data_IF_018992905033
#
_entry.id   IF_018992905033
#
_cell.length_a   1.000
_cell.length_b   1.000
_cell.length_c   1.000
_cell.angle_alpha   90.00
_cell.angle_beta   90.00
_cell.angle_gamma   90.00
#
_symmetry.space_group_name_H-M   'P 1'
#
loop_
_entity.id
_entity.type
_entity.pdbx_description
1 polymer ?
#
# COMPACT_ATOMS: atom_id res chain seq x y z
N UNK A 1 0.25 -9.72 -6.45
CA UNK A 1 -0.87 -9.74 -6.06
C UNK A 1 -0.84 -9.71 -4.45
N UNK A 2 -1.40 -9.12 -3.56
CA UNK A 2 -2.10 -9.37 -1.97
C UNK A 2 -2.70 -9.98 -1.62
N UNK A 3 -3.31 -10.84 -0.77
CA UNK A 3 -4.01 -11.32 -0.11
C UNK A 3 -4.09 -11.82 1.43
N UNK A 4 -4.33 -12.90 1.98
CA UNK A 4 -4.71 -13.06 3.40
C UNK A 4 -3.25 -14.07 4.13
N UNK A 5 -2.21 -14.33 2.99
CA UNK A 5 -1.39 -15.13 3.32
C UNK A 5 -0.10 -14.83 2.73
N UNK A 6 -0.27 -13.38 1.95
CA UNK A 6 1.16 -12.95 1.59
C UNK A 6 1.71 -11.66 1.72
N UNK A 7 2.50 -10.99 1.69
CA UNK A 7 2.92 -9.20 1.74
C UNK A 7 3.69 -8.95 0.73
N UNK A 8 3.86 -7.32 0.47
CA UNK A 8 5.14 -6.86 -0.14
C UNK A 8 5.96 -6.03 0.58
N UNK A 9 7.45 -6.16 -0.38
CA UNK A 9 8.37 -5.36 0.56
C UNK A 9 8.37 -4.04 -0.37
N UNK A 10 8.25 -2.90 0.31
CA UNK A 10 8.67 -1.27 -0.45
C UNK A 10 10.08 -1.08 -0.48
N UNK A 11 10.84 -1.71 -0.13
CA UNK A 11 12.64 -1.66 -0.39
C UNK A 11 12.76 -2.82 -1.56
N UNK A 12 12.28 -4.25 -1.75
CA UNK A 12 12.80 -4.46 -2.88
C UNK A 12 11.71 -4.25 -4.34
N UNK A 13 10.58 -3.72 -3.97
CA UNK A 13 9.33 -3.52 -4.52
C UNK A 13 9.02 -5.09 -4.87
N UNK A 14 9.12 -6.23 -4.40
CA UNK A 14 8.37 -6.86 -4.92
C UNK A 14 7.38 -7.86 -3.91
N UNK A 15 6.70 -8.98 -4.24
CA UNK A 15 6.22 -9.70 -3.29
C UNK A 15 6.84 -10.53 -2.22
N UNK A 16 6.40 -11.06 -1.39
CA UNK A 16 7.20 -12.00 -0.60
C UNK A 16 6.21 -13.15 -0.50
N UNK A 17 6.24 -14.12 -0.20
CA UNK A 17 5.47 -15.48 -0.14
C UNK A 17 4.91 -15.28 1.51
N UNK A 18 5.24 -15.10 2.76
CA UNK A 18 5.55 -14.53 3.45
C UNK A 18 4.37 -13.63 4.23
N UNK A 19 4.52 -13.13 5.62
CA UNK A 19 3.25 -11.75 5.90
C UNK A 19 4.10 -10.63 6.46
N UNK A 20 5.56 -10.99 6.14
CA UNK A 20 6.59 -10.01 6.68
C UNK A 20 7.01 -9.05 6.20
N UNK A 21 6.72 -8.62 5.21
CA UNK A 21 6.53 -7.28 4.41
C UNK A 21 6.03 -6.17 4.86
N UNK A 22 6.82 -5.17 4.24
CA UNK A 22 5.92 -4.10 4.82
C UNK A 22 4.55 -3.60 4.46
N UNK A 23 3.53 -4.61 3.43
CA UNK A 23 2.39 -3.86 3.34
C UNK A 23 1.72 -5.42 3.21
N UNK A 24 0.92 -5.54 4.36
CA UNK A 24 -0.56 -6.77 4.31
C UNK A 24 -1.44 -5.97 3.91
N UNK A 25 -2.33 -7.13 3.08
CA UNK A 25 -3.61 -6.95 2.75
C UNK A 25 -4.35 -8.30 4.21
N UNK A 26 -5.25 -7.44 4.78
CA UNK A 26 -5.83 -7.72 5.66
C UNK A 26 -7.82 -7.56 5.77
N UNK A 27 -8.47 -8.48 5.86
CA UNK A 27 -9.98 -8.26 6.03
C UNK A 27 -10.62 -8.94 7.12
N UNK A 28 -9.83 -9.29 8.31
CA UNK A 28 -10.38 -9.69 9.71
C UNK A 28 -10.80 -8.43 10.46
N UNK A 29 -11.01 -7.44 10.44
CA UNK A 29 -11.69 -6.46 11.26
C UNK A 29 -13.18 -5.89 10.37
N UNK A 30 -13.85 -6.40 10.24
CA UNK A 30 -15.49 -6.19 8.96
C UNK A 30 -15.00 -5.62 7.78
N UNK A 31 -13.64 -4.82 7.20
CA UNK A 31 -13.61 -3.94 6.29
C UNK A 31 -11.94 -4.78 5.50
N UNK A 32 -12.09 -4.91 4.57
CA UNK A 32 -10.69 -4.80 4.14
C UNK A 32 -9.47 -3.86 4.00
N UNK A 33 -8.14 -4.11 4.40
CA UNK A 33 -7.80 -2.57 4.17
C UNK A 33 -6.21 -3.30 4.04
N UNK A 34 -5.59 -2.25 3.88
CA UNK A 34 -3.92 -2.11 3.43
C UNK A 34 -3.00 -1.80 5.02
N UNK A 35 -2.15 -2.97 5.13
CA UNK A 35 -1.84 -2.83 6.84
C UNK A 35 -0.57 -2.83 6.72
N UNK A 36 0.87 -2.25 7.66
CA UNK A 36 1.71 -2.42 7.91
C UNK A 36 1.89 -2.46 10.00
N UNK A 37 3.26 -2.74 10.37
CA UNK A 37 3.13 -2.15 11.66
C UNK A 37 4.18 -1.08 11.48
N UNK A 38 5.15 -0.60 10.43
CA UNK A 38 5.88 0.70 10.51
C UNK A 38 5.93 1.24 9.27
N UNK A 39 4.88 1.31 7.82
CA UNK A 39 5.02 1.88 6.79
C UNK A 39 3.63 2.90 7.56
N UNK A 40 3.29 3.75 6.40
CA UNK A 40 2.24 4.36 6.59
C UNK A 40 1.62 4.62 5.20
N UNK A 41 0.44 4.72 5.15
CA UNK A 41 -0.60 4.48 3.84
C UNK A 41 -1.21 5.59 3.75
N UNK A 42 -1.37 6.48 2.80
CA UNK A 42 -2.42 7.45 1.83
C UNK A 42 -3.16 7.52 0.47
N UNK A 43 -3.96 7.85 0.58
CA UNK A 43 -5.05 7.41 -0.54
C UNK A 43 -4.74 8.81 -1.45
N UNK A 44 -4.22 9.39 -2.34
CA UNK A 44 -3.98 10.12 -3.26
C UNK A 44 -5.52 10.73 -3.98
N UNK A 45 -5.39 11.80 -3.48
CA UNK A 45 -6.80 12.55 -3.77
C UNK A 45 -7.08 13.38 -5.33
N UNK A 46 -7.96 12.74 -6.43
CA UNK A 46 -8.04 13.35 -7.48
C UNK A 46 -8.45 12.66 -8.63
N UNK A 47 -7.24 13.43 -9.37
CA UNK A 47 -6.97 12.16 -10.57
C UNK A 47 -5.70 11.76 -10.60
N UNK A 48 -4.96 10.45 -11.21
CA UNK A 48 -3.80 9.49 -11.11
C UNK A 48 -2.86 10.36 -11.67
N UNK A 49 -1.84 9.83 -11.35
CA UNK A 49 -0.08 10.60 -11.82
C UNK A 49 0.23 11.25 -10.83
N UNK A 50 0.43 10.65 -9.36
CA UNK A 50 1.01 10.75 -8.84
C UNK A 50 2.58 10.78 -8.70
N UNK A 51 3.46 11.26 -8.05
CA UNK A 51 5.08 11.44 -8.16
C UNK A 51 5.45 11.21 -7.14
N UNK A 52 6.95 11.20 -6.97
CA UNK A 52 7.88 10.79 -5.62
C UNK A 52 7.54 12.20 -4.52
N UNK A 53 7.40 13.55 -5.18
CA UNK A 53 7.49 14.38 -4.28
C UNK A 53 5.32 14.47 -3.71
N UNK A 54 4.43 14.68 -4.57
CA UNK A 54 3.25 14.41 -4.23
C UNK A 54 3.37 12.85 -3.00
N UNK A 55 3.84 11.55 -3.07
CA UNK A 55 3.50 10.68 -2.02
C UNK A 55 4.62 11.51 -1.28
N UNK A 56 5.61 11.91 -0.97
CA UNK A 56 6.45 11.89 -0.33
C UNK A 56 5.84 13.04 0.74
N UNK A 57 4.94 14.14 0.39
CA UNK A 57 4.35 15.23 1.01
C UNK A 57 2.93 14.72 1.67
N UNK A 58 2.32 14.13 1.06
CA UNK A 58 1.17 13.09 1.65
C UNK A 58 1.62 12.29 3.16
N UNK A 59 2.80 11.68 2.84
CA UNK A 59 3.17 10.99 4.01
C UNK A 59 4.06 11.26 5.09
N UNK A 60 4.12 12.81 4.71
CA UNK A 60 4.56 13.07 5.72
C UNK A 60 3.45 13.78 6.97
N UNK A 61 2.48 14.04 6.42
CA UNK A 61 1.55 14.34 6.97
C UNK A 61 0.61 12.99 7.94
N UNK A 62 1.05 12.15 7.09
CA UNK A 62 -0.03 10.43 8.10
C UNK A 62 0.83 10.12 8.35
N UNK A 63 0.17 9.30 9.59
CA UNK A 63 0.37 8.54 10.26
C UNK A 63 -0.05 6.71 10.45
N UNK A 64 -0.65 7.27 9.64
CA UNK A 64 -2.06 6.19 9.19
C UNK A 64 -1.44 4.75 8.97
N UNK A 65 -0.85 3.94 9.76
CA UNK A 65 -0.54 2.77 9.65
C UNK A 65 -1.68 1.68 8.92
N UNK A 66 -2.69 1.31 8.68
CA UNK A 66 -3.69 1.07 8.43
C UNK A 66 -5.09 2.04 7.08
N UNK A 67 -4.95 1.49 6.12
CA UNK A 67 -5.84 2.32 4.95
C UNK A 67 -7.08 1.13 4.67
N UNK A 68 -8.02 1.80 5.24
CA UNK A 68 -9.09 0.74 4.86
C UNK A 68 -9.89 0.80 3.08
N UNK A 69 -10.00 -0.12 2.62
CA UNK A 69 -9.94 -0.10 0.86
C UNK A 69 -11.44 0.23 0.57
N UNK A 70 -12.19 0.59 1.37
CA UNK A 70 -13.57 1.20 0.91
C UNK A 70 -13.61 1.62 -0.13
N UNK A 71 -13.03 2.96 0.17
CA UNK A 71 -13.11 4.48 -0.97
C UNK A 71 -12.11 4.03 -2.18
N UNK A 72 -11.58 2.71 -1.70
CA UNK A 72 -10.17 2.51 -2.98
C UNK A 72 -10.86 1.46 -4.24
N UNK A 73 -10.67 1.88 -5.69
CA UNK A 73 -10.83 1.63 -6.72
C UNK A 73 -9.96 1.48 -7.78
N UNK A 74 -10.17 0.39 -9.15
CA UNK A 74 -9.05 0.66 -9.96
C UNK A 74 -8.55 1.80 -10.37
N UNK A 75 -7.54 1.84 -10.79
CA UNK A 75 -6.69 2.89 -10.94
C UNK A 75 -6.52 4.07 -9.56
N UNK A 76 -6.88 3.82 -8.46
CA UNK A 76 -6.42 4.37 -7.37
C UNK A 76 -5.45 4.36 -7.04
N UNK A 77 -4.42 5.77 -6.36
CA UNK A 77 -3.07 5.54 -6.14
C UNK A 77 -2.89 5.56 -4.78
N UNK A 78 -1.82 4.79 -4.23
CA UNK A 78 -1.53 4.83 -2.75
C UNK A 78 -0.44 5.26 -2.53
N UNK A 79 0.19 6.34 -1.70
CA UNK A 79 1.67 6.32 -1.27
C UNK A 79 2.16 5.90 -0.15
N UNK A 80 2.98 5.21 -0.08
CA UNK A 80 3.47 4.43 1.09
C UNK A 80 5.08 4.78 1.32
N UNK A 81 4.69 5.18 2.50
CA UNK A 81 6.20 5.38 3.23
C UNK A 81 6.58 4.69 4.75
N UNK A 82 7.80 3.78 4.23
CA UNK A 82 8.21 2.90 5.35
C UNK A 82 9.22 3.86 6.19
N UNK A 83 9.37 3.18 6.95
CA UNK A 83 10.49 3.47 8.29
C UNK A 83 11.95 3.73 7.62
N UNK A 84 12.41 3.33 6.97
CA UNK A 84 13.78 3.67 6.48
C UNK A 84 13.72 5.13 5.39
N UNK A 85 12.53 5.66 5.27
CA UNK A 85 12.24 6.50 4.40
C UNK A 85 12.08 6.13 3.25
N UNK A 86 12.34 5.34 2.71
CA UNK A 86 11.55 4.37 0.80
C UNK A 86 10.09 5.26 0.76
N UNK A 87 9.97 5.53 -0.74
CA UNK A 87 8.31 6.16 -1.11
C UNK A 87 8.15 5.44 -1.57
N UNK A 88 7.13 4.56 -1.98
CA UNK A 88 5.92 3.32 -2.84
C UNK A 88 4.62 4.34 -3.65
N UNK A 89 4.38 3.86 -4.71
CA UNK A 89 3.59 4.45 -4.80
C UNK A 89 2.68 3.37 -5.70
N UNK A 90 1.76 2.50 -5.29
CA UNK A 90 0.80 1.52 -5.27
C UNK A 90 -0.60 1.81 -6.59
N UNK A 91 -0.56 1.43 -8.10
CA UNK A 91 -1.08 1.58 -8.66
C UNK A 91 -2.29 0.59 -8.72
N UNK A 92 -3.67 0.62 -8.08
CA UNK A 92 -4.51 -0.15 -8.13
C UNK A 92 -5.28 -0.61 -8.96
N UNK A 93 -5.05 -1.81 -9.51
CA UNK A 93 -5.05 -2.56 -10.76
C UNK A 93 -6.76 -3.65 -10.61
N UNK A 94 -6.81 -4.39 -9.81
CA UNK A 94 -8.05 -5.18 -9.25
C UNK A 94 -7.84 -5.04 -7.93
N UNK A 95 -9.35 -5.28 -7.21
CA UNK A 95 -9.80 -5.03 -5.89
C UNK A 95 -11.11 -6.29 -5.89
N UNK A 96 -10.75 -6.91 -5.52
CA UNK A 96 -11.53 -8.03 -4.73
C UNK A 96 -11.94 -8.45 -3.41
N UNK A 97 -12.43 -7.32 -2.70
CA UNK A 97 -13.04 -7.88 -1.17
C UNK A 97 -14.40 -7.86 -0.90
N UNK A 98 -15.29 -8.34 -1.55
CA UNK A 98 -16.55 -8.83 -1.27
C UNK A 98 -16.76 -10.10 0.08
N UNK A 99 -15.88 -11.25 -0.35
CA UNK A 99 -15.71 -12.45 0.32
C UNK A 99 -14.12 -12.14 1.18
N UNK A 100 -14.13 -11.92 2.43
CA UNK A 100 -13.12 -11.80 3.25
C UNK A 100 -12.02 -13.37 3.18
N UNK A 101 -12.47 -14.35 2.63
CA UNK A 101 -11.56 -15.74 2.64
C UNK A 101 -10.80 -15.61 1.32
N UNK A 102 -11.31 -15.07 0.46
CA UNK A 102 -10.53 -15.21 -0.51
C UNK A 102 -10.68 -13.72 -1.23
N UNK A 103 -10.41 -12.63 -0.56
CA UNK A 103 -9.78 -11.40 -0.77
C UNK A 103 -8.29 -10.85 -1.29
N UNK A 104 -8.44 -10.41 -2.57
CA UNK A 104 -7.56 -9.94 -2.67
C UNK A 104 -7.27 -8.77 -3.10
N UNK A 105 -6.10 -8.08 -3.62
CA UNK A 105 -5.49 -6.64 -4.08
C UNK A 105 -4.74 -6.75 -5.00
N UNK A 106 -4.40 -6.52 -6.40
CA UNK A 106 -3.24 -6.41 -7.43
C UNK A 106 -3.14 -4.73 -7.30
N UNK A 107 -1.80 -4.68 -7.59
CA UNK A 107 -1.46 -3.31 -7.74
C UNK A 107 -0.02 -3.35 -8.50
N UNK A 108 0.51 -2.07 -9.05
CA UNK A 108 1.81 -2.23 -9.15
C UNK A 108 2.13 -1.07 -8.74
N UNK A 109 3.44 -1.41 -8.87
CA UNK A 109 4.76 -0.58 -7.11
C UNK A 109 5.42 0.04 -8.35
N UNK A 110 5.83 1.27 -8.20
CA UNK A 110 6.80 2.05 -8.16
C UNK A 110 7.45 2.26 -6.40
N UNK A 111 9.13 2.33 -6.53
CA UNK A 111 9.48 2.45 -5.44
C UNK A 111 10.69 3.59 -5.37
N UNK A 112 10.69 4.43 -4.68
CA UNK A 112 11.96 5.79 -4.67
C UNK A 112 12.81 5.39 -3.59
N UNK A 113 13.71 5.01 -3.46
CA UNK A 113 14.43 4.83 -2.44
C UNK A 113 15.24 6.14 -1.62
N UNK A 114 15.03 6.21 -0.32
CA UNK A 114 15.90 7.24 0.47
C UNK A 114 17.35 7.30 0.02
N UNK A 115 17.65 8.18 -0.04
CA UNK A 115 19.12 8.72 -0.70
C UNK A 115 20.10 7.85 0.97
N UNK A 116 21.07 7.13 0.65
CA UNK A 116 21.63 6.42 2.09
C UNK A 116 22.56 7.76 2.17
N UNK A 117 22.34 7.99 2.92
CA UNK A 117 22.97 9.28 4.14
C UNK A 117 24.36 8.65 4.50
#
# INVERSE_FOLDING_TARGET
MLNGENSASTRSGNQREDREGDIRFDCSQGSCALESDTSVFTLVPGDPGATYETCRLLTSEDDGHRLPLAAVAAGSEICVKNRQGDIALLVVQVKSTALPDIGFLTADMTVWRAESG
#
